data_IF_168704095740
#
_entry.id   IF_168704095740
#
_cell.length_a   1.000
_cell.length_b   1.000
_cell.length_c   1.000
_cell.angle_alpha   90.00
_cell.angle_beta   90.00
_cell.angle_gamma   90.00
#
_symmetry.space_group_name_H-M   'P 1'
#
loop_
_entity.id
_entity.type
_entity.pdbx_description
1 polymer ?
#
# COMPACT_ATOMS: atom_id res chain seq x y z
N UNK A 1 -42.14 -35.58 12.91
CA UNK A 1 -41.44 -35.19 12.16
C UNK A 1 -41.16 -33.48 13.06
N UNK A 2 -42.27 -33.37 13.76
CA UNK A 2 -42.57 -32.26 13.98
C UNK A 2 -41.85 -31.87 15.23
N UNK A 3 -41.02 -32.72 16.52
CA UNK A 3 -40.40 -32.31 17.46
C UNK A 3 -38.74 -32.27 17.43
N UNK A 4 -38.34 -32.56 16.53
CA UNK A 4 -37.07 -32.60 16.03
C UNK A 4 -36.08 -30.84 15.81
N UNK A 5 -37.24 -30.21 15.04
CA UNK A 5 -37.15 -28.87 14.34
C UNK A 5 -37.36 -28.15 15.31
N UNK A 6 -38.36 -27.82 16.27
CA UNK A 6 -38.51 -27.34 17.11
C UNK A 6 -37.56 -27.04 18.56
N UNK A 7 -36.60 -28.33 18.84
CA UNK A 7 -35.04 -28.91 19.60
C UNK A 7 -34.12 -27.95 18.77
N UNK A 8 -34.41 -28.44 17.72
CA UNK A 8 -32.85 -27.45 16.81
C UNK A 8 -33.29 -25.93 16.60
N UNK A 9 -34.11 -25.63 16.41
CA UNK A 9 -34.54 -24.42 16.68
C UNK A 9 -34.24 -23.40 18.03
N UNK A 10 -34.88 -24.25 19.24
CA UNK A 10 -34.12 -23.83 20.34
C UNK A 10 -33.02 -23.57 21.18
N UNK A 11 -32.66 -24.73 20.81
CA UNK A 11 -30.76 -24.74 20.61
C UNK A 11 -29.92 -23.70 19.67
N UNK A 12 -30.26 -23.16 18.72
CA UNK A 12 -30.00 -22.66 18.27
C UNK A 12 -30.14 -20.54 18.79
N UNK A 13 -31.38 -20.92 19.33
CA UNK A 13 -31.97 -19.62 19.81
C UNK A 13 -31.33 -19.15 21.25
N UNK A 14 -31.14 -20.79 21.93
CA UNK A 14 -30.53 -20.25 23.41
C UNK A 14 -28.49 -20.07 22.77
N UNK A 15 -27.93 -20.59 21.95
CA UNK A 15 -26.35 -20.34 21.54
C UNK A 15 -26.78 -18.93 21.23
N UNK A 16 -27.37 -18.06 20.76
CA UNK A 16 -27.55 -17.22 20.31
C UNK A 16 -27.72 -15.88 21.37
N UNK A 17 -28.90 -17.03 22.49
CA UNK A 17 -28.92 -15.89 23.66
C UNK A 17 -27.52 -15.89 24.81
N UNK A 18 -26.40 -17.02 24.67
CA UNK A 18 -25.55 -17.46 25.40
C UNK A 18 -24.38 -16.20 24.41
N UNK A 19 -24.41 -16.53 23.54
CA UNK A 19 -23.46 -14.93 23.27
C UNK A 19 -23.66 -13.71 23.21
N UNK A 20 -25.30 -13.35 23.33
CA UNK A 20 -25.47 -11.97 23.90
C UNK A 20 -25.12 -11.88 25.16
N UNK A 21 -25.31 -13.33 26.37
CA UNK A 21 -24.37 -12.76 27.72
C UNK A 21 -23.78 -12.43 27.87
N UNK A 22 -22.13 -13.25 27.08
CA UNK A 22 -20.93 -13.34 27.42
C UNK A 22 -20.10 -12.14 27.11
N UNK A 23 -20.68 -11.46 25.73
CA UNK A 23 -20.29 -9.97 25.80
C UNK A 23 -21.19 -9.12 26.19
N UNK A 24 -21.21 -8.32 27.06
CA UNK A 24 -21.96 -7.36 27.93
C UNK A 24 -21.25 -5.91 27.10
N UNK A 25 -21.96 -5.92 25.73
CA UNK A 25 -22.31 -4.61 24.58
C UNK A 25 -23.27 -5.25 23.66
N UNK A 26 -23.93 -4.36 23.76
CA UNK A 26 -24.99 -4.09 21.92
C UNK A 26 -23.55 -3.77 20.67
N UNK A 27 -22.58 -4.81 20.25
CA UNK A 27 -22.22 -4.66 18.98
C UNK A 27 -23.40 -4.14 17.64
N UNK A 28 -23.28 -3.58 17.07
CA UNK A 28 -24.41 -3.49 15.56
C UNK A 28 -24.10 -4.54 14.95
N UNK A 29 -25.22 -5.34 14.43
CA UNK A 29 -24.93 -6.52 13.24
C UNK A 29 -24.71 -5.39 12.42
N UNK A 30 -24.61 -4.18 12.14
CA UNK A 30 -24.46 -3.55 10.49
C UNK A 30 -23.39 -3.84 9.94
N UNK A 31 -23.21 -4.67 9.07
CA UNK A 31 -22.02 -4.43 8.07
C UNK A 31 -21.03 -3.22 8.09
N UNK A 32 -19.43 -3.41 7.89
CA UNK A 32 -19.01 -1.88 7.01
C UNK A 32 -19.66 -2.15 5.59
N UNK A 33 -19.90 -0.78 5.32
CA UNK A 33 -20.26 -0.79 4.14
C UNK A 33 -18.68 0.02 3.12
N UNK A 34 -18.36 -0.55 1.98
CA UNK A 34 -17.31 -0.47 1.65
C UNK A 34 -17.55 -0.18 -0.31
N UNK A 35 -16.98 1.13 -0.45
CA UNK A 35 -16.81 1.36 -2.14
C UNK A 35 -15.61 1.27 -2.60
N UNK A 36 -15.44 0.59 -3.78
CA UNK A 36 -14.13 -0.04 -4.56
C UNK A 36 -13.71 1.38 -5.46
N UNK A 37 -12.77 1.98 -5.23
CA UNK A 37 -11.94 2.86 -6.19
C UNK A 37 -11.65 2.53 -6.81
N UNK A 38 -11.20 2.12 -8.39
CA UNK A 38 -10.07 1.73 -9.31
C UNK A 38 -10.61 0.06 -9.17
N UNK A 39 -10.97 -0.35 -10.08
CA UNK A 39 -11.55 -1.99 -10.24
C UNK A 39 -10.68 -2.63 -11.67
N UNK A 40 -9.11 -2.64 -11.15
CA UNK A 40 -8.26 -3.18 -11.82
C UNK A 40 -7.57 -4.91 -11.06
N UNK A 41 -6.70 -5.19 -11.58
CA UNK A 41 -6.70 -6.71 -11.25
C UNK A 41 -6.34 -6.91 -10.01
N UNK A 42 -5.88 -5.72 -9.35
CA UNK A 42 -5.57 -6.21 -8.03
C UNK A 42 -6.88 -6.19 -6.97
N UNK A 43 -7.48 -5.09 -7.36
CA UNK A 43 -9.54 -4.96 -6.92
C UNK A 43 -10.21 -6.17 -6.96
N UNK A 44 -10.00 -7.34 -7.31
CA UNK A 44 -10.29 -8.67 -7.58
C UNK A 44 -10.17 -9.58 -6.30
N UNK A 45 -8.46 -9.49 -5.84
CA UNK A 45 -8.65 -10.10 -4.73
C UNK A 45 -9.09 -9.08 -3.43
N UNK A 46 -8.95 -7.40 -3.46
CA UNK A 46 -9.28 -6.68 -2.37
C UNK A 46 -10.94 -7.07 -2.38
N UNK A 47 -11.59 -7.07 -3.31
CA UNK A 47 -13.21 -7.56 -3.45
C UNK A 47 -13.57 -8.44 -2.63
N UNK A 48 -13.09 -10.05 -3.41
CA UNK A 48 -12.80 -11.06 -2.57
C UNK A 48 -12.71 -10.52 -1.00
N UNK A 49 -11.65 -10.48 -0.61
CA UNK A 49 -11.35 -10.51 0.77
C UNK A 49 -12.08 -9.65 1.56
N UNK A 50 -12.71 -8.86 0.89
CA UNK A 50 -13.93 -7.89 1.97
C UNK A 50 -14.95 -8.30 2.09
N UNK A 51 -15.93 -8.83 0.96
CA UNK A 51 -16.66 -10.07 1.05
C UNK A 51 -16.75 -11.53 1.85
N UNK A 52 -15.47 -11.94 2.08
CA UNK A 52 -14.70 -13.14 2.68
C UNK A 52 -15.21 -12.47 4.59
N UNK A 53 -14.55 -11.18 4.63
CA UNK A 53 -14.66 -10.85 5.83
C UNK A 53 -15.85 -9.70 6.02
N UNK A 54 -17.30 -10.08 5.60
CA UNK A 54 -18.35 -9.83 5.83
C UNK A 54 -18.63 -8.14 5.63
N UNK A 55 -17.89 -7.59 4.76
CA UNK A 55 -18.23 -6.03 4.62
C UNK A 55 -18.69 -6.23 3.15
N UNK A 56 -19.80 -5.11 2.92
CA UNK A 56 -20.84 -4.82 2.00
C UNK A 56 -20.00 -4.01 0.85
N UNK A 57 -19.86 -4.21 -0.23
CA UNK A 57 -19.76 -3.48 -1.19
C UNK A 57 -21.15 -2.86 -1.76
N UNK A 58 -20.96 -1.74 -1.55
CA UNK A 58 -22.10 -0.65 -1.69
C UNK A 58 -22.24 0.11 -3.39
N UNK A 59 -20.69 -0.14 -3.72
CA UNK A 59 -20.51 1.07 -5.26
C UNK A 59 -19.32 0.59 -5.60
N UNK A 60 -18.55 0.49 -6.55
CA UNK A 60 -17.41 0.80 -7.59
C UNK A 60 -17.45 1.89 -8.72
N UNK A 61 -16.13 2.41 -8.73
CA UNK A 61 -15.84 2.83 -9.42
C UNK A 61 -14.54 3.16 -10.38
N UNK A 62 -14.31 3.39 -11.60
CA UNK A 62 -13.38 3.27 -12.15
C UNK A 62 -13.35 4.80 -13.46
N UNK A 63 -12.35 4.71 -13.94
CA UNK A 63 -12.08 5.72 -15.28
C UNK A 63 -11.64 5.03 -16.86
N UNK A 64 -11.96 3.16 -16.24
CA UNK A 64 -12.05 2.58 -17.38
C UNK A 64 -13.36 2.05 -18.23
N UNK A 65 -13.14 2.55 -19.90
CA UNK A 65 -14.67 2.46 -20.43
C UNK A 65 -14.79 0.62 -20.22
N UNK A 66 -13.78 -0.19 -20.25
CA UNK A 66 -13.76 -1.40 -20.50
C UNK A 66 -14.51 -2.14 -19.32
N UNK A 67 -14.59 -1.63 -17.99
CA UNK A 67 -15.32 -2.11 -16.73
C UNK A 67 -16.33 -1.27 -16.24
N UNK A 68 -16.60 0.01 -16.54
CA UNK A 68 -17.81 1.00 -16.52
C UNK A 68 -18.90 0.14 -17.19
N UNK A 69 -19.95 0.25 -16.44
CA UNK A 69 -21.02 -0.48 -16.49
C UNK A 69 -21.32 -1.82 -16.43
N UNK A 70 -20.34 -2.78 -16.09
CA UNK A 70 -20.30 -4.34 -15.65
C UNK A 70 -20.16 -4.21 -13.99
N UNK A 71 -21.29 -5.34 -13.55
CA UNK A 71 -21.60 -5.37 -12.55
C UNK A 71 -20.22 -6.50 -11.36
N UNK A 72 -20.12 -5.95 -10.61
CA UNK A 72 -18.52 -6.08 -9.82
C UNK A 72 -18.10 -7.71 -9.51
N UNK A 73 -19.60 -8.64 -9.73
CA UNK A 73 -19.33 -9.92 -9.98
C UNK A 73 -18.90 -10.43 -11.13
N UNK A 74 -19.26 -9.80 -12.02
CA UNK A 74 -18.95 -10.41 -13.49
C UNK A 74 -17.40 -10.25 -13.26
N UNK A 75 -16.72 -8.81 -13.32
CA UNK A 75 -15.23 -8.90 -12.42
C UNK A 75 -14.44 -9.56 -12.17
N UNK A 76 -15.14 -10.33 -11.19
CA UNK A 76 -14.58 -11.24 -10.40
C UNK A 76 -15.07 -12.70 -10.80
N UNK A 77 -15.63 -12.65 -11.51
CA UNK A 77 -15.39 -14.48 -12.47
C UNK A 77 -16.34 -14.74 -11.56
N UNK A 78 -17.82 -14.31 -11.14
CA UNK A 78 -18.66 -14.75 -10.24
C UNK A 78 -19.95 -14.43 -10.81
N UNK A 79 -21.03 -14.92 -9.63
CA UNK A 79 -22.52 -14.58 -9.85
C UNK A 79 -22.85 -13.09 -9.87
N UNK A 80 -23.68 -11.97 -10.26
CA UNK A 80 -23.44 -10.51 -10.22
C UNK A 80 -23.93 -10.58 -8.79
N UNK A 81 -23.57 -9.46 -8.43
CA UNK A 81 -23.21 -9.02 -6.99
C UNK A 81 -24.83 -7.57 -6.73
N UNK A 82 -24.73 -7.30 -7.70
CA UNK A 82 -26.15 -6.12 -8.22
C UNK A 82 -25.37 -4.81 -7.73
N UNK A 83 -23.69 -4.91 -7.95
CA UNK A 83 -23.11 -3.17 -8.28
C UNK A 83 -22.65 -3.01 -9.48
N UNK A 84 -22.81 -2.34 -10.21
CA UNK A 84 -22.20 -1.83 -11.44
C UNK A 84 -21.01 -0.63 -11.07
N UNK A 85 -20.25 -0.58 -11.63
CA UNK A 85 -19.34 0.09 -11.79
C UNK A 85 -19.81 1.55 -12.33
N UNK A 86 -19.55 2.22 -11.56
CA UNK A 86 -19.42 3.98 -12.11
C UNK A 86 -18.57 4.76 -12.75
N UNK A 87 -18.59 5.68 -13.34
CA UNK A 87 -17.38 5.91 -14.13
C UNK A 87 -17.26 7.54 -13.11
N UNK A 88 -15.66 7.52 -13.07
CA UNK A 88 -14.98 8.83 -12.42
C UNK A 88 -15.92 9.89 -12.03
N UNK A 89 -16.40 10.37 -12.76
CA UNK A 89 -16.83 11.65 -13.05
C UNK A 89 -18.15 11.58 -11.84
N UNK A 90 -18.76 10.18 -11.69
CA UNK A 90 -20.05 10.77 -10.51
C UNK A 90 -19.59 9.90 -9.28
N UNK A 91 -18.49 10.03 -9.29
CA UNK A 91 -17.72 9.01 -8.03
C UNK A 91 -18.34 10.06 -6.30
N UNK A 92 -18.78 11.12 -6.34
CA UNK A 92 -18.66 12.04 -5.45
C UNK A 92 -20.62 12.07 -5.42
N UNK A 93 -20.73 11.60 -5.97
CA UNK A 93 -22.89 11.71 -5.95
C UNK A 93 -23.06 9.55 -6.17
N UNK A 94 -21.62 8.87 -6.17
CA UNK A 94 -22.01 7.34 -5.76
C UNK A 94 -21.54 7.52 -4.14
N UNK A 95 -20.62 8.16 -3.69
CA UNK A 95 -20.10 8.20 -2.55
C UNK A 95 -21.16 8.95 -1.15
N UNK A 96 -21.48 10.29 -2.16
CA UNK A 96 -22.55 10.95 -1.67
C UNK A 96 -24.01 10.28 -1.09
N UNK A 97 -24.61 8.93 -1.91
CA UNK A 97 -25.96 8.02 -2.14
C UNK A 97 -25.63 7.18 -1.06
N UNK A 98 -24.31 6.34 -1.28
CA UNK A 98 -24.09 5.22 -0.56
C UNK A 98 -23.74 5.24 0.71
N UNK A 99 -23.62 6.38 1.17
CA UNK A 99 -22.72 7.01 2.22
C UNK A 99 -21.88 5.66 2.86
N UNK A 100 -21.27 5.09 2.44
CA UNK A 100 -19.98 4.03 2.60
C UNK A 100 -19.01 4.18 3.73
N UNK A 101 -18.83 3.28 4.31
CA UNK A 101 -18.02 3.90 5.95
C UNK A 101 -16.51 4.08 5.68
N UNK A 102 -16.11 3.10 4.49
CA UNK A 102 -14.94 3.24 4.08
C UNK A 102 -14.71 3.10 2.24
N UNK A 103 -14.13 4.35 1.71
CA UNK A 103 -13.68 4.22 -0.03
C UNK A 103 -12.23 3.39 -0.07
N UNK A 104 -12.03 2.36 -0.38
CA UNK A 104 -10.50 1.29 -1.09
C UNK A 104 -10.32 2.23 -2.14
N UNK A 105 -9.36 2.62 -2.02
CA UNK A 105 -8.49 3.72 -3.61
C UNK A 105 -7.36 2.49 -3.76
N UNK A 106 -7.59 2.33 -5.19
CA UNK A 106 -6.42 1.61 -5.68
C UNK A 106 -6.37 1.99 -7.32
N UNK A 107 -5.90 2.89 -7.45
CA UNK A 107 -5.84 3.81 -8.89
C UNK A 107 -4.31 3.68 -9.33
N UNK A 108 -3.69 4.47 -8.65
CA UNK A 108 -1.98 4.83 -8.82
C UNK A 108 -1.13 4.91 -7.49
N UNK A 109 0.24 5.43 -7.94
CA UNK A 109 1.28 4.90 -7.24
C UNK A 109 1.60 6.30 -6.80
N UNK A 110 1.60 7.34 -7.20
CA UNK A 110 1.30 8.39 -6.75
C UNK A 110 0.81 9.25 -6.02
N UNK A 111 1.17 10.11 -5.04
CA UNK A 111 0.01 10.75 -4.14
C UNK A 111 -0.63 11.94 -4.91
N UNK A 112 0.24 12.12 -5.48
CA UNK A 112 -1.19 13.59 -6.39
C UNK A 112 -2.07 13.30 -7.82
N UNK A 113 -1.09 11.62 -7.94
CA UNK A 113 -2.88 11.15 -8.75
C UNK A 113 -3.73 10.84 -7.97
N UNK A 114 -3.68 10.22 -7.02
CA UNK A 114 -4.91 9.87 -6.36
C UNK A 114 -5.78 11.28 -5.63
N UNK A 115 -5.40 12.40 -5.44
CA UNK A 115 -5.62 13.82 -4.78
C UNK A 115 -6.99 13.71 -4.97
N UNK A 116 -7.56 13.66 -6.47
CA UNK A 116 -9.41 13.23 -6.20
C UNK A 116 -10.01 12.53 -5.56
N UNK A 117 -9.77 11.40 -5.92
CA UNK A 117 -10.01 10.07 -4.89
C UNK A 117 -9.99 10.55 -3.48
N UNK A 118 -8.62 10.78 -2.73
CA UNK A 118 -9.05 11.17 -1.64
C UNK A 118 -9.44 12.84 -1.19
N UNK A 119 -9.92 13.71 -1.68
CA UNK A 119 -10.38 15.23 -1.36
C UNK A 119 -11.99 15.25 -1.29
N UNK A 120 -12.39 14.18 -2.47
CA UNK A 120 -13.37 13.62 -2.24
C UNK A 120 -14.27 12.76 -1.24
N UNK A 121 -13.68 11.89 -0.50
CA UNK A 121 -13.75 11.18 0.39
C UNK A 121 -13.68 12.25 1.31
N UNK A 122 -12.40 13.50 1.55
CA UNK A 122 -12.48 13.72 2.95
C UNK A 122 -13.48 14.91 2.99
N UNK A 123 -14.08 15.49 1.35
CA UNK A 123 -14.91 16.63 1.43
C UNK A 123 -16.54 15.72 1.81
N UNK A 124 -16.82 14.50 1.65
CA UNK A 124 -17.73 13.81 2.25
C UNK A 124 -17.71 13.32 3.51
N UNK A 125 -16.23 13.71 4.18
CA UNK A 125 -16.52 12.66 5.69
C UNK A 125 -16.50 11.24 5.51
N UNK A 126 -15.75 10.44 4.68
CA UNK A 126 -15.85 9.29 4.17
C UNK A 126 -14.47 8.95 4.62
N UNK A 127 -13.92 8.08 5.40
CA UNK A 127 -12.64 7.16 5.51
C UNK A 127 -12.09 7.04 4.17
N UNK A 128 -11.20 6.72 4.15
CA UNK A 128 -10.35 6.12 3.22
C UNK A 128 -9.38 5.26 3.10
N UNK A 129 -8.95 4.38 2.52
CA UNK A 129 -7.90 3.58 2.44
C UNK A 129 -7.12 3.54 1.23
N UNK A 130 -6.01 3.34 1.37
CA UNK A 130 -5.15 3.25 -0.36
C UNK A 130 -4.26 2.40 -0.43
N UNK A 131 -3.74 1.67 -1.89
CA UNK A 131 -2.92 1.02 -1.76
C UNK A 131 -1.50 1.99 -2.51
N UNK A 132 -1.90 3.44 -2.81
CA UNK A 132 -0.88 4.17 -3.42
C UNK A 132 0.17 3.85 -2.45
N UNK A 133 1.26 3.87 -3.03
CA UNK A 133 2.83 3.52 -2.50
C UNK A 133 3.39 4.67 -1.69
N UNK A 134 3.48 6.00 -2.10
CA UNK A 134 3.36 7.54 -2.05
C UNK A 134 2.37 7.68 -0.72
N UNK A 135 1.62 7.44 -0.41
CA UNK A 135 0.58 7.85 -0.03
C UNK A 135 0.63 7.06 1.66
N UNK A 136 2.02 6.35 1.92
CA UNK A 136 2.08 5.15 3.03
C UNK A 136 2.85 6.25 3.88
N UNK A 137 3.69 7.30 3.61
CA UNK A 137 4.16 8.37 4.18
C UNK A 137 4.43 9.77 3.16
N UNK A 138 3.37 10.42 3.28
CA UNK A 138 3.44 11.54 1.96
C UNK A 138 3.87 12.98 2.57
N UNK A 139 4.43 12.71 4.36
CA UNK A 139 4.75 14.02 4.51
C UNK A 139 6.29 14.13 3.91
N UNK A 140 6.84 13.96 3.70
CA UNK A 140 8.16 13.69 3.70
C UNK A 140 8.08 13.77 1.70
N UNK A 141 7.42 13.25 1.09
CA UNK A 141 7.36 13.61 -0.11
C UNK A 141 6.66 14.83 -1.14
N UNK A 142 5.42 15.07 -0.34
CA UNK A 142 4.09 15.96 -1.00
C UNK A 142 3.50 16.64 0.16
N UNK A 143 3.95 17.28 1.26
CA UNK A 143 3.75 17.78 2.24
C UNK A 143 2.75 19.01 1.95
N UNK A 144 2.76 19.30 0.79
CA UNK A 144 0.90 20.52 0.84
C UNK A 144 -0.31 19.34 0.40
N UNK A 145 0.09 18.36 -0.37
CA UNK A 145 -1.44 17.53 -0.06
C UNK A 145 -1.63 16.76 0.46
N UNK A 146 -0.65 16.53 1.33
CA UNK A 146 -0.37 16.25 2.37
C UNK A 146 -1.16 16.84 3.73
N UNK A 147 -1.02 18.12 4.02
CA UNK A 147 -1.48 19.23 4.86
C UNK A 147 -3.04 19.14 4.43
N UNK A 148 -3.24 19.57 3.32
CA UNK A 148 -4.50 19.83 2.87
C UNK A 148 -5.34 18.69 2.74
N UNK A 149 -5.04 16.92 3.20
CA UNK A 149 -6.08 16.34 2.97
C UNK A 149 -6.25 15.98 4.60
N UNK A 150 -5.21 16.11 5.04
CA UNK A 150 -5.28 16.18 6.59
C UNK A 150 -6.32 17.26 7.71
N UNK A 151 -6.18 18.31 6.85
CA UNK A 151 -7.01 19.52 7.66
C UNK A 151 -8.48 19.29 6.82
N UNK A 152 -8.82 18.94 5.98
CA UNK A 152 -10.07 18.45 5.41
C UNK A 152 -10.91 17.47 6.00
N UNK A 153 -9.58 16.33 5.86
CA UNK A 153 -10.35 15.55 6.59
C UNK A 153 -11.01 15.54 8.19
N UNK A 154 -9.68 16.08 9.21
CA UNK A 154 -10.67 16.50 10.44
C UNK A 154 -11.41 17.39 10.35
N UNK A 155 -11.61 18.32 9.66
CA UNK A 155 -12.72 19.18 9.71
C UNK A 155 -14.44 17.86 9.31
N UNK A 156 -14.24 17.09 8.70
CA UNK A 156 -15.41 16.40 8.23
C UNK A 156 -15.11 15.11 8.96
N UNK A 157 -14.48 14.65 10.03
CA UNK A 157 -14.87 14.16 10.96
C UNK A 157 -14.17 12.40 10.19
N UNK A 158 -13.51 12.31 9.24
CA UNK A 158 -12.95 10.81 8.72
C UNK A 158 -11.83 10.69 8.69
N UNK A 159 -10.88 9.76 8.55
CA UNK A 159 -9.72 9.03 8.46
C UNK A 159 -9.21 8.83 7.09
N UNK A 160 -8.33 9.27 6.49
CA UNK A 160 -7.79 8.61 5.33
C UNK A 160 -6.14 8.18 5.81
N UNK A 161 -5.62 7.26 4.80
CA UNK A 161 -4.63 6.73 4.83
C UNK A 161 -4.02 5.95 3.56
N UNK A 162 -2.62 5.66 3.77
CA UNK A 162 -1.88 5.14 2.30
C UNK A 162 -1.42 3.04 3.51
N UNK A 163 -1.28 2.42 3.12
CA UNK A 163 -1.18 1.37 3.26
C UNK A 163 -0.77 0.23 2.41
N UNK A 164 -0.48 -1.04 2.72
CA UNK A 164 0.00 -2.44 1.77
C UNK A 164 1.01 -2.96 2.09
N UNK A 165 1.59 -4.08 1.06
CA UNK A 165 2.84 -4.83 1.57
C UNK A 165 3.69 -3.97 2.22
N UNK A 166 3.89 -2.42 1.95
CA UNK A 166 5.23 -1.91 3.06
C UNK A 166 4.85 -1.55 4.22
N UNK A 167 3.70 -2.03 4.55
CA UNK A 167 3.15 -1.57 6.26
C UNK A 167 4.02 -3.02 7.12
N UNK A 168 3.95 -4.11 6.52
CA UNK A 168 4.20 -5.26 6.89
C UNK A 168 5.76 -5.72 6.58
N UNK A 169 5.65 -5.54 5.60
CA UNK A 169 7.52 -6.17 4.81
C UNK A 169 8.88 -4.91 5.01
N UNK A 170 8.37 -3.94 4.86
CA UNK A 170 9.00 -2.58 4.56
C UNK A 170 8.97 -2.01 6.09
N UNK A 171 8.10 -2.40 7.23
CA UNK A 171 7.59 -1.29 8.11
C UNK A 171 7.69 -2.52 9.44
N UNK A 172 6.73 -2.81 9.46
CA UNK A 172 6.93 -3.25 11.11
C UNK A 172 7.45 -4.83 11.46
N UNK A 173 8.00 -5.68 10.21
CA UNK A 173 8.67 -6.48 10.73
C UNK A 173 10.24 -5.82 10.77
N UNK A 174 10.70 -5.01 10.54
CA UNK A 174 11.76 -4.10 10.40
C UNK A 174 11.34 -3.76 12.01
N UNK A 175 10.78 -2.97 12.52
CA UNK A 175 10.26 -2.61 13.84
C UNK A 175 10.08 -3.13 14.90
N UNK A 176 9.90 -4.37 14.70
CA UNK A 176 9.86 -5.26 16.18
C UNK A 176 10.83 -6.30 16.36
N UNK A 177 12.09 -6.19 15.18
CA UNK A 177 13.54 -6.69 15.00
C UNK A 177 14.36 -5.86 15.65
N UNK A 178 13.93 -4.64 15.78
CA UNK A 178 14.69 -3.18 16.31
C UNK A 178 13.72 -3.09 17.79
N UNK A 179 12.79 -3.21 18.12
CA UNK A 179 12.78 -3.81 19.38
C UNK A 179 13.36 -4.99 20.42
N UNK A 180 14.22 -6.08 19.82
CA UNK A 180 15.00 -6.76 20.27
C UNK A 180 16.34 -6.64 20.31
N UNK A 181 16.82 -5.09 19.38
CA UNK A 181 17.95 -4.66 19.24
C UNK A 181 18.34 -4.16 20.64
N UNK A 182 19.42 -3.84 21.34
CA UNK A 182 19.85 -3.35 22.04
C UNK A 182 20.66 -1.89 21.96
N UNK A 183 21.23 -2.08 20.56
CA UNK A 183 22.15 -1.19 19.59
C UNK A 183 21.90 -1.22 18.63
N UNK A 184 21.56 0.03 17.73
CA UNK A 184 21.18 0.35 16.50
C UNK A 184 22.10 1.26 15.78
N UNK A 185 23.06 0.88 14.80
CA UNK A 185 24.10 1.67 14.38
C UNK A 185 23.12 1.84 12.52
N UNK A 186 22.68 0.73 12.11
CA UNK A 186 22.51 0.84 10.89
C UNK A 186 21.40 0.04 10.59
N UNK A 187 20.10 0.42 9.53
CA UNK A 187 19.34 -0.50 8.95
C UNK A 187 19.01 -0.29 7.63
N UNK A 188 19.28 -1.70 6.70
CA UNK A 188 19.78 -1.73 5.49
C UNK A 188 17.94 -2.59 5.17
N UNK A 189 18.23 -2.00 4.23
CA UNK A 189 16.93 -3.09 3.33
C UNK A 189 17.03 -3.11 1.92
N UNK A 190 16.63 -4.35 0.99
CA UNK A 190 16.52 -4.81 -0.27
C UNK A 190 15.30 -4.81 -0.45
N UNK A 191 14.09 -4.29 -1.61
CA UNK A 191 13.56 -5.33 -2.12
C UNK A 191 13.49 -5.54 -3.45
N UNK A 192 13.53 -6.33 -4.34
CA UNK A 192 13.64 -6.53 -6.00
C UNK A 192 12.13 -6.93 -6.49
N UNK A 193 11.91 -6.82 -7.54
CA UNK A 193 10.54 -7.13 -8.27
C UNK A 193 11.03 -7.27 -9.77
N UNK A 194 10.86 -8.04 -10.02
CA UNK A 194 10.46 -8.29 -11.82
C UNK A 194 9.89 -7.33 -12.71
N UNK A 195 10.71 -6.32 -13.33
CA UNK A 195 9.92 -5.33 -14.39
C UNK A 195 8.79 -6.30 -15.21
N UNK A 196 9.46 -6.94 -15.80
CA UNK A 196 8.41 -7.32 -17.04
C UNK A 196 7.65 -8.37 -16.63
N UNK A 197 6.78 -8.30 -15.32
CA UNK A 197 5.54 -8.60 -14.98
C UNK A 197 4.42 -7.20 -15.10
N UNK A 198 5.11 -5.92 -14.92
CA UNK A 198 4.95 -4.96 -14.88
C UNK A 198 4.14 -4.01 -16.40
N UNK A 199 5.24 -5.01 -17.43
CA UNK A 199 4.70 -4.51 -18.86
C UNK A 199 5.80 -3.24 -19.04
N UNK A 200 5.74 -3.00 -20.44
CA UNK A 200 6.84 -2.91 -21.08
C UNK A 200 7.23 -1.13 -20.83
N UNK A 201 6.34 -0.18 -20.23
CA UNK A 201 6.63 0.87 -19.87
C UNK A 201 7.45 1.25 -18.45
N UNK A 202 7.36 -0.13 -17.74
CA UNK A 202 7.63 0.38 -16.43
C UNK A 202 9.32 -0.06 -16.88
N UNK A 203 9.81 -1.27 -17.69
CA UNK A 203 10.81 -1.70 -17.78
C UNK A 203 11.55 -1.09 -18.72
N UNK A 204 11.17 0.16 -19.76
CA UNK A 204 12.14 1.32 -20.29
C UNK A 204 12.58 2.42 -19.36
N UNK A 205 11.20 2.49 -18.13
CA UNK A 205 11.50 3.92 -17.56
C UNK A 205 12.78 3.23 -16.33
N UNK A 206 12.59 1.75 -16.34
CA UNK A 206 13.82 1.23 -15.00
C UNK A 206 15.26 1.57 -16.12
N UNK A 207 15.33 1.89 -17.00
CA UNK A 207 16.29 1.81 -18.06
C UNK A 207 16.55 0.06 -18.67
N UNK A 208 16.03 -0.84 -18.43
CA UNK A 208 16.65 -2.43 -18.88
C UNK A 208 16.70 -2.19 -20.55
N UNK A 209 17.74 -2.99 -20.75
CA UNK A 209 18.53 -2.34 -22.44
C UNK A 209 19.48 -1.66 -22.58
N UNK A 210 19.33 -0.61 -21.84
CA UNK A 210 20.20 0.64 -22.29
C UNK A 210 22.31 0.02 -21.64
N UNK A 211 22.86 0.67 -22.27
CA UNK A 211 24.47 0.34 -22.25
C UNK A 211 24.44 1.72 -20.79
N UNK A 212 25.27 1.12 -19.98
CA UNK A 212 25.74 1.95 -18.53
C UNK A 212 25.77 3.37 -19.09
N UNK A 213 26.44 4.02 -20.30
CA UNK A 213 26.56 5.16 -20.55
C UNK A 213 25.01 6.15 -20.91
N UNK A 214 24.30 5.11 -21.46
CA UNK A 214 23.06 5.76 -21.92
C UNK A 214 22.07 5.46 -20.69
N UNK A 215 22.03 4.71 -19.71
CA UNK A 215 21.63 4.72 -18.41
C UNK A 215 21.99 5.73 -17.52
N UNK A 216 23.49 6.22 -17.31
CA UNK A 216 23.57 7.13 -16.76
C UNK A 216 23.22 8.43 -16.81
N UNK A 217 22.71 8.89 -18.33
CA UNK A 217 22.05 10.08 -19.19
C UNK A 217 20.88 10.03 -19.00
N UNK A 218 20.25 8.84 -18.70
CA UNK A 218 18.89 9.09 -19.57
C UNK A 218 17.51 8.43 -17.91
N UNK A 219 18.66 7.81 -17.14
CA UNK A 219 17.90 7.42 -16.05
C UNK A 219 18.71 7.99 -14.53
N UNK A 220 19.68 7.86 -13.94
CA UNK A 220 20.51 8.22 -13.17
C UNK A 220 20.83 9.72 -13.00
N UNK A 221 20.46 10.40 -14.09
CA UNK A 221 20.90 12.26 -13.92
C UNK A 221 19.79 12.84 -13.23
N UNK A 222 18.59 12.15 -13.31
CA UNK A 222 17.16 12.68 -12.80
C UNK A 222 18.12 12.91 -11.02
N UNK A 223 18.32 12.09 -10.51
CA UNK A 223 18.40 12.04 -9.25
C UNK A 223 19.55 13.25 -8.74
N UNK A 224 20.45 13.72 -9.83
CA UNK A 224 21.94 14.38 -9.59
C UNK A 224 21.36 15.67 -9.16
N UNK A 225 20.64 16.26 -8.62
CA UNK A 225 20.17 17.59 -8.18
C UNK A 225 20.77 17.97 -6.39
N UNK A 226 20.74 19.04 -6.50
CA UNK A 226 21.05 19.60 -4.74
C UNK A 226 19.93 19.16 -3.70
N UNK A 227 20.07 19.34 -2.58
CA UNK A 227 19.30 19.24 -1.67
C UNK A 227 18.45 20.22 -1.38
N UNK A 228 18.45 21.31 -2.17
CA UNK A 228 17.72 22.63 -2.14
C UNK A 228 17.01 22.59 -3.10
N UNK A 229 17.27 21.94 -4.49
CA UNK A 229 16.66 21.77 -5.92
C UNK A 229 15.59 20.50 -5.42
N UNK A 230 15.83 19.63 -4.78
CA UNK A 230 15.10 18.52 -4.53
C UNK A 230 13.65 18.89 -3.55
N UNK A 231 14.21 20.06 -2.76
CA UNK A 231 12.93 20.40 -1.42
C UNK A 231 11.91 21.36 -2.06
N UNK A 232 12.76 22.10 -2.97
CA UNK A 232 12.17 22.83 -3.93
C UNK A 232 10.89 21.78 -4.67
N UNK A 233 10.75 20.90 -5.43
CA UNK A 233 10.39 19.80 -6.16
C UNK A 233 9.49 19.58 -5.12
N UNK A 234 9.63 18.92 -4.13
CA UNK A 234 8.89 18.55 -3.14
C UNK A 234 7.76 19.51 -2.35
N UNK A 235 8.03 20.52 -2.24
CA UNK A 235 7.53 21.41 -2.04
C UNK A 235 6.22 22.43 -3.00
N UNK A 236 6.99 22.00 -4.30
CA UNK A 236 5.55 22.26 -5.70
C UNK A 236 4.80 21.00 -5.52
N UNK A 237 5.19 19.40 -4.80
CA UNK A 237 4.46 18.36 -5.35
C UNK A 237 4.69 17.70 -6.58
N UNK A 238 6.11 18.12 -6.95
CA UNK A 238 6.47 17.15 -8.54
C UNK A 238 7.28 16.85 -8.14
N UNK A 239 7.82 16.15 -7.07
CA UNK A 239 8.89 15.16 -6.92
C UNK A 239 8.15 13.44 -6.83
N UNK A 240 8.87 12.71 -7.52
CA UNK A 240 9.15 11.54 -7.99
C UNK A 240 9.77 10.41 -7.03
N UNK A 241 8.94 10.46 -5.93
CA UNK A 241 9.77 9.10 -5.10
C UNK A 241 9.74 8.09 -5.54
N UNK A 242 11.34 7.27 -4.94
CA UNK A 242 11.58 5.97 -4.76
C UNK A 242 10.38 5.65 -3.72
N UNK A 243 9.89 4.22 -3.74
CA UNK A 243 8.69 3.64 -2.42
C UNK A 243 9.83 3.91 -1.59
N UNK A 244 10.94 3.57 -1.46
CA UNK A 244 12.13 3.28 -0.15
C UNK A 244 12.20 5.21 0.47
N UNK A 245 11.87 6.02 -0.39
CA UNK A 245 11.86 7.38 0.57
C UNK A 245 10.86 7.30 1.21
N UNK A 246 9.79 7.13 1.28
CA UNK A 246 8.78 6.98 2.10
C UNK A 246 8.41 6.07 3.07
N UNK A 247 9.04 4.75 2.88
CA UNK A 247 9.42 4.01 3.66
C UNK A 247 10.35 4.43 4.96
N UNK A 248 11.43 5.02 4.16
CA UNK A 248 12.81 5.53 5.74
C UNK A 248 11.75 6.44 6.39
N UNK A 249 11.35 7.69 6.04
CA UNK A 249 10.49 8.47 6.59
C UNK A 249 9.42 7.75 7.59
N UNK A 250 8.81 6.91 7.11
CA UNK A 250 7.26 5.56 7.80
C UNK A 250 8.74 5.40 9.42
N UNK A 251 9.74 4.95 9.19
CA UNK A 251 10.47 4.06 9.93
C UNK A 251 10.98 4.86 10.81
N UNK A 252 11.35 6.25 10.38
CA UNK A 252 11.71 7.15 11.34
C UNK A 252 11.23 7.61 12.30
N UNK A 253 9.73 8.20 11.51
CA UNK A 253 8.14 8.46 12.37
C UNK A 253 8.23 6.92 13.67
N UNK A 254 8.21 5.83 13.13
CA UNK A 254 8.01 4.81 13.92
C UNK A 254 9.08 4.45 15.41
N UNK A 255 10.03 4.85 14.94
CA UNK A 255 10.78 4.41 15.57
C UNK A 255 11.59 5.97 16.20
N UNK A 256 10.71 6.95 16.27
CA UNK A 256 11.15 8.60 17.05
C UNK A 256 12.74 8.86 16.70
N UNK A 257 12.84 8.57 15.37
CA UNK A 257 14.25 9.45 14.85
C UNK A 257 14.23 10.22 14.16
N UNK A 258 15.39 11.60 14.37
CA UNK A 258 15.01 12.55 13.86
C UNK A 258 15.96 12.72 12.24
N UNK A 259 15.06 13.07 10.95
CA UNK A 259 16.17 12.63 9.66
C UNK A 259 16.88 14.12 9.78
N UNK A 260 17.99 14.09 9.42
CA UNK A 260 19.09 15.23 9.41
C UNK A 260 18.95 15.56 7.86
N UNK A 261 19.52 14.74 6.85
CA UNK A 261 19.32 14.51 5.92
C UNK A 261 18.36 13.65 4.52
N UNK A 262 18.03 13.30 3.78
CA UNK A 262 18.07 12.38 3.03
C UNK A 262 17.90 12.45 1.27
N UNK A 263 18.44 11.90 1.22
CA UNK A 263 19.14 11.45 -0.52
C UNK A 263 18.17 10.10 -1.27
N UNK A 264 18.04 10.14 -2.50
CA UNK A 264 18.06 9.00 -3.48
C UNK A 264 19.14 8.99 -4.37
N UNK A 265 18.91 7.91 -5.03
CA UNK A 265 20.10 7.68 -5.91
C UNK A 265 19.82 6.30 -6.87
N UNK A 266 19.65 6.45 -8.08
CA UNK A 266 19.34 5.31 -9.12
C UNK A 266 20.79 4.69 -9.33
N UNK A 267 20.45 3.51 -9.40
CA UNK A 267 22.31 2.84 -9.53
C UNK A 267 21.81 1.16 -10.60
N UNK A 268 22.64 1.51 -11.70
CA UNK A 268 22.04 0.32 -12.77
C UNK A 268 22.23 -1.17 -11.73
N UNK A 269 21.59 -1.97 -12.17
CA UNK A 269 21.57 -3.42 -12.43
C UNK A 269 21.94 -3.87 -13.45
N UNK A 270 23.03 -5.05 -13.22
CA UNK A 270 23.64 -5.28 -14.35
C UNK A 270 23.71 -6.91 -14.16
N UNK A 271 23.71 -8.03 -15.85
CA UNK A 271 23.95 -9.08 -15.20
C UNK A 271 25.33 -9.59 -15.74
N UNK A 272 26.04 -10.49 -15.87
CA UNK A 272 27.73 -11.32 -16.23
C UNK A 272 26.92 -11.77 -17.82
N UNK A 273 25.98 -12.48 -18.15
CA UNK A 273 25.85 -13.29 -19.19
C UNK A 273 24.31 -12.62 -19.38
N UNK A 274 24.86 -12.54 -21.02
CA UNK A 274 23.53 -12.56 -22.37
C UNK A 274 21.71 -12.43 -21.44
N UNK A 275 20.82 -11.53 -21.32
CA UNK A 275 19.30 -11.97 -20.69
C UNK A 275 18.30 -11.76 -22.27
N UNK A 276 17.63 -12.77 -22.66
CA UNK A 276 16.72 -12.48 -23.57
C UNK A 276 15.59 -11.79 -22.60
N UNK A 277 14.89 -10.58 -22.84
CA UNK A 277 13.72 -9.80 -22.12
C UNK A 277 12.48 -10.19 -23.64
N UNK A 278 11.70 -11.12 -23.18
CA UNK A 278 10.46 -11.20 -23.72
C UNK A 278 9.47 -10.15 -23.81
N UNK A 279 9.56 -9.01 -22.54
CA UNK A 279 8.84 -7.46 -22.45
C UNK A 279 9.45 -6.98 -24.05
N UNK A 280 10.67 -6.76 -23.74
CA UNK A 280 11.16 -5.30 -24.40
C UNK A 280 11.36 -6.35 -26.02
N UNK A 281 11.34 -7.63 -26.29
CA UNK A 281 11.66 -8.40 -26.96
C UNK A 281 12.90 -8.14 -27.93
N UNK A 282 14.21 -7.63 -26.65
CA UNK A 282 15.34 -7.80 -26.78
C UNK A 282 16.41 -8.88 -26.14
N UNK A 283 17.36 -9.32 -26.71
CA UNK A 283 18.62 -9.32 -25.30
C UNK A 283 19.38 -7.99 -25.08
N UNK A 284 19.33 -8.47 -23.86
CA UNK A 284 19.89 -7.18 -22.95
C UNK A 284 21.38 -7.89 -22.71
N UNK A 285 22.70 -7.34 -23.44
CA UNK A 285 23.97 -7.36 -23.83
C UNK A 285 24.32 -8.04 -22.09
N UNK A 286 25.38 -8.89 -22.15
CA UNK A 286 26.17 -9.16 -20.13
C UNK A 286 27.22 -7.27 -19.94
N UNK A 287 26.58 -7.22 -19.12
CA UNK A 287 26.99 -5.91 -18.78
C UNK A 287 26.12 -4.36 -18.78
N UNK A 288 25.14 -5.00 -19.42
CA UNK A 288 24.33 -3.72 -19.86
C UNK A 288 23.41 -3.59 -18.96
N UNK A 289 22.63 -2.50 -18.52
CA UNK A 289 21.58 -2.18 -17.78
C UNK A 289 20.25 -3.03 -17.75
N UNK A 290 20.19 -4.35 -16.97
CA UNK A 290 19.11 -4.77 -16.85
C UNK A 290 18.31 -4.22 -15.88
N UNK A 291 18.14 -3.19 -15.54
CA UNK A 291 17.23 -2.31 -15.04
C UNK A 291 18.06 -1.04 -13.56
N UNK A 292 17.50 -0.75 -12.66
CA UNK A 292 17.86 -0.39 -11.38
C UNK A 292 17.33 -0.15 -10.24
N UNK A 293 18.38 -0.18 -9.45
CA UNK A 293 17.91 0.17 -7.52
C UNK A 293 17.90 1.94 -7.39
N UNK A 294 16.68 2.24 -6.99
CA UNK A 294 16.35 3.39 -6.42
C UNK A 294 16.77 3.15 -4.91
N UNK A 295 17.90 3.68 -4.30
CA UNK A 295 18.72 3.57 -3.10
C UNK A 295 18.58 5.00 -2.60
N UNK A 296 17.73 4.81 -1.42
CA UNK A 296 17.80 5.60 -0.27
C UNK A 296 18.50 5.76 0.46
N UNK A 297 18.86 6.96 1.46
CA UNK A 297 19.89 6.71 2.41
C UNK A 297 19.17 8.21 3.08
N UNK A 298 18.78 8.07 4.78
CA UNK A 298 18.33 8.61 5.28
C UNK A 298 19.27 8.61 6.95
N UNK A 299 20.43 9.92 7.12
CA UNK A 299 20.83 10.16 8.08
C UNK A 299 19.88 10.67 9.45
N UNK A 300 20.24 10.44 10.28
CA UNK A 300 19.52 10.94 11.61
C UNK A 300 20.44 11.26 12.91
N UNK A 301 19.81 12.23 13.57
CA UNK A 301 20.36 13.25 15.09
C UNK A 301 21.14 12.00 15.46
N UNK A 302 20.27 11.18 15.37
CA UNK A 302 20.68 9.65 16.58
C UNK A 302 21.99 8.65 16.22
N UNK A 303 22.63 9.09 15.25
CA UNK A 303 23.26 8.44 14.87
C UNK A 303 23.04 7.57 13.77
N UNK A 304 21.82 6.96 13.88
CA UNK A 304 21.20 5.81 12.92
C UNK A 304 21.42 6.32 11.90
N UNK A 305 21.70 5.30 10.56
CA UNK A 305 21.96 5.21 9.53
C UNK A 305 20.41 4.61 8.63
N UNK A 306 19.45 5.02 7.71
CA UNK A 306 18.54 3.87 6.99
C UNK A 306 19.04 4.01 5.90
N UNK A 307 19.27 2.85 5.07
CA UNK A 307 19.80 2.74 3.70
C UNK A 307 19.06 1.69 3.25
N UNK A 308 18.06 2.33 2.34
CA UNK A 308 17.33 1.21 1.35
C UNK A 308 17.28 1.15 0.15
N UNK A 309 16.45 0.18 -0.53
CA UNK A 309 16.70 0.23 -1.84
C UNK A 309 15.40 -0.93 -2.56
N UNK A 310 15.02 0.04 -3.82
CA UNK A 310 13.88 -0.96 -4.09
C UNK A 310 14.51 -1.45 -5.98
N UNK A 311 14.27 -2.64 -6.31
CA UNK A 311 15.84 -3.31 -7.37
C UNK A 311 14.44 -2.99 -7.60
N UNK A 312 14.29 -2.87 -9.66
CA UNK A 312 13.42 -3.08 -10.44
C UNK A 312 14.21 -3.52 -11.63
N UNK A 313 14.16 -5.09 -12.23
CA UNK A 313 14.72 -5.23 -13.21
C UNK A 313 14.46 -6.24 -13.96
N UNK A 314 14.70 -6.51 -14.93
CA UNK A 314 14.51 -7.95 -16.29
C UNK A 314 15.63 -8.93 -15.11
N UNK A 315 14.61 -10.31 -15.25
CA UNK A 315 15.43 -11.03 -14.32
C UNK A 315 15.87 -12.04 -14.82
N UNK A 316 17.43 -12.70 -14.57
CA UNK A 316 18.48 -13.56 -14.75
C UNK A 316 17.45 -15.43 -14.24
N UNK A 317 17.86 -16.44 -14.84
CA UNK A 317 17.36 -17.34 -14.85
C UNK A 317 16.75 -17.77 -13.27
N UNK A 318 18.04 -17.44 -12.34
CA UNK A 318 18.16 -18.22 -10.99
C UNK A 318 17.74 -16.66 -10.36
N UNK A 319 17.18 -16.29 -10.28
CA UNK A 319 16.64 -14.68 -9.79
C UNK A 319 15.11 -14.55 -9.46
N UNK A 320 14.38 -14.08 -8.43
CA UNK A 320 13.37 -13.94 -7.64
C UNK A 320 13.01 -12.59 -7.18
N UNK A 321 12.08 -12.76 -6.75
CA UNK A 321 11.68 -11.60 -5.96
C UNK A 321 11.96 -11.98 -4.41
N UNK A 322 13.06 -10.74 -3.91
CA UNK A 322 13.23 -10.89 -2.51
C UNK A 322 13.15 -9.94 -1.70
N UNK A 323 12.71 -9.92 -0.50
CA UNK A 323 12.47 -8.35 0.33
C UNK A 323 14.02 -8.92 1.74
N UNK A 324 14.99 -8.44 2.10
CA UNK A 324 15.73 -8.66 3.04
C UNK A 324 16.10 -7.36 3.18
N UNK A 325 15.78 -7.37 4.88
CA UNK A 325 16.18 -6.56 5.80
C UNK A 325 17.54 -6.76 7.25
N UNK A 326 18.11 -6.06 7.15
CA UNK A 326 18.98 -6.17 8.74
C UNK A 326 19.14 -5.10 9.35
N UNK A 327 18.88 -5.46 10.49
CA UNK A 327 19.22 -4.18 11.71
C UNK A 327 20.66 -4.34 12.07
N UNK A 328 21.96 -3.36 11.76
CA UNK A 328 23.13 -3.85 12.08
C UNK A 328 23.25 -2.94 13.77
N UNK A 329 23.31 -4.04 14.21
CA UNK A 329 24.05 -3.66 16.02
C UNK A 329 24.46 -4.36 16.59
N UNK A 330 23.78 -4.30 17.83
CA UNK A 330 23.93 -5.38 19.05
C UNK A 330 23.20 -6.28 19.44
N UNK A 331 22.18 -6.97 19.26
CA UNK A 331 22.87 -7.75 18.13
C UNK A 331 22.33 -7.46 16.83
N UNK A 332 23.66 -7.93 15.62
CA UNK A 332 23.22 -7.86 14.26
C UNK A 332 21.91 -8.81 13.63
N UNK A 333 21.00 -8.31 13.47
CA UNK A 333 19.49 -9.80 12.60
C UNK A 333 19.44 -9.48 11.45
N UNK A 334 19.49 -10.02 10.34
CA UNK A 334 18.90 -10.16 9.14
C UNK A 334 17.73 -10.88 9.19
N UNK A 335 16.52 -10.13 8.23
CA UNK A 335 15.38 -11.32 8.25
C UNK A 335 15.36 -10.98 6.55
N UNK A 336 14.83 -12.43 5.60
CA UNK A 336 14.67 -12.67 4.35
C UNK A 336 13.17 -13.02 4.16
N UNK A 337 12.79 -12.30 3.28
CA UNK A 337 11.58 -13.08 2.74
C UNK A 337 11.57 -13.09 1.28
N UNK A 338 11.17 -14.55 0.90
CA UNK A 338 11.78 -15.20 -0.41
C UNK A 338 10.37 -15.13 -1.20
N UNK A 339 10.05 -14.64 -2.12
CA UNK A 339 9.05 -15.05 -3.48
C UNK A 339 7.41 -14.74 -2.87
N UNK A 340 7.78 -12.87 -2.09
CA UNK A 340 6.34 -12.76 -1.61
C UNK A 340 5.09 -12.56 -3.13
N UNK A 341 3.77 -13.05 -2.75
CA UNK A 341 3.07 -12.78 -3.53
C UNK A 341 2.41 -10.99 -2.79
N UNK A 342 3.07 -10.20 -2.86
CA UNK A 342 2.87 -9.00 -3.37
C UNK A 342 1.42 -8.35 -3.50
N UNK A 343 0.99 -8.63 -4.67
CA UNK A 343 -0.20 -8.45 -4.83
C UNK A 343 -1.43 -9.07 -3.26
N UNK A 344 -1.29 -10.15 -3.39
CA UNK A 344 -2.62 -10.96 -2.64
C UNK A 344 -1.94 -10.33 -0.81
N UNK A 345 -1.23 -10.13 -0.73
CA UNK A 345 -0.11 -9.58 0.66
C UNK A 345 -0.71 -8.58 0.93
N UNK A 346 -0.74 -7.41 -0.24
CA UNK A 346 -1.00 -5.82 -0.08
C UNK A 346 -2.68 -6.00 -0.12
N UNK A 347 -3.74 -6.60 -0.32
CA UNK A 347 -4.74 -6.39 -0.64
C UNK A 347 -5.59 -7.35 0.70
N UNK A 348 -4.26 -8.63 1.30
CA UNK A 348 -4.94 -8.94 2.85
C UNK A 348 -4.45 -7.43 4.18
N UNK A 349 -3.73 -6.66 3.68
CA UNK A 349 -3.01 -5.90 4.15
C UNK A 349 -4.05 -4.81 4.75
N UNK A 350 -4.88 -4.31 3.41
CA UNK A 350 -5.92 -3.12 3.16
C UNK A 350 -7.01 -3.86 3.85
N UNK A 351 -7.49 -4.85 3.59
CA UNK A 351 -8.90 -5.68 4.21
C UNK A 351 -8.50 -5.79 6.03
N UNK A 352 -7.11 -5.82 6.02
CA UNK A 352 -7.24 -6.12 7.62
C UNK A 352 -7.26 -4.63 8.27
N UNK A 353 -6.57 -4.31 8.06
CA UNK A 353 -6.23 -2.14 8.47
C UNK A 353 -7.94 -1.46 8.34
N UNK A 354 -8.82 -1.86 7.87
CA UNK A 354 -10.07 -1.22 7.59
C UNK A 354 -10.49 -1.02 8.78
N UNK A 355 -10.86 -1.93 10.30
CA UNK A 355 -11.28 -1.61 11.63
C UNK A 355 -10.05 -0.31 12.02
N UNK A 356 -9.15 -0.77 12.01
CA UNK A 356 -7.90 0.43 12.60
C UNK A 356 -8.24 1.64 11.90
N UNK A 357 -8.91 2.17 11.00
CA UNK A 357 -8.79 3.34 9.82
C UNK A 357 -10.37 3.61 10.46
N UNK A 358 -10.99 2.83 10.95
CA UNK A 358 -12.58 3.42 11.13
C UNK A 358 -12.75 3.90 12.66
N UNK A 359 -11.45 3.24 13.21
CA UNK A 359 -11.67 3.90 14.76
C UNK A 359 -10.37 4.66 14.99
N UNK A 360 -9.32 5.39 13.79
CA UNK A 360 -8.69 6.43 13.83
C UNK A 360 -9.40 8.16 14.31
N UNK A 361 -8.56 8.76 15.15
CA UNK A 361 -8.48 9.76 15.16
C UNK A 361 -8.86 10.70 13.63
N UNK A 362 -9.87 11.38 13.37
CA UNK A 362 -9.87 12.25 12.38
C UNK A 362 -8.76 12.89 11.21
N UNK A 363 -8.51 12.67 10.17
CA UNK A 363 -6.93 13.68 9.80
C UNK A 363 -6.30 12.83 8.90
N UNK A 364 -5.17 12.81 7.74
CA UNK A 364 -4.36 12.21 7.56
C UNK A 364 -3.63 11.24 8.21
N UNK A 365 -3.86 10.03 9.00
CA UNK A 365 -3.62 9.16 9.83
C UNK A 365 -2.51 7.98 9.55
N UNK A 366 -0.92 8.31 9.06
CA UNK A 366 -0.67 7.28 8.86
C UNK A 366 0.06 5.85 9.13
N UNK A 367 -0.05 4.76 9.09
CA UNK A 367 -0.03 3.67 9.75
C UNK A 367 0.67 3.09 10.83
N UNK A 368 2.17 4.27 11.19
CA UNK A 368 3.12 4.24 11.85
C UNK A 368 2.49 4.98 13.09
N UNK A 369 1.18 5.38 13.33
CA UNK A 369 0.88 6.04 14.71
C UNK A 369 -0.69 4.98 14.80
N UNK A 370 -0.66 4.12 14.17
CA UNK A 370 -2.03 3.12 13.88
C UNK A 370 -1.27 1.92 15.16
N UNK A 371 -1.63 0.92 15.55
CA UNK A 371 -1.31 -0.36 16.23
C UNK A 371 -0.84 -1.10 15.28
N UNK A 372 0.17 -2.08 15.78
CA UNK A 372 0.26 -3.27 15.01
C UNK A 372 -0.74 -3.98 14.39
N UNK A 373 -0.43 -4.13 12.99
CA UNK A 373 -1.43 -4.80 12.33
C UNK A 373 -1.78 -6.15 12.79
N UNK A 374 -2.90 -6.58 12.63
CA UNK A 374 -2.97 -8.01 13.20
C UNK A 374 -4.38 -8.79 11.97
N UNK A 375 -3.86 -9.90 12.01
CA UNK A 375 -4.79 -10.75 11.07
C UNK A 375 -6.30 -10.45 11.76
N UNK A 376 -7.64 -10.04 11.54
CA UNK A 376 -8.57 -10.50 11.56
C UNK A 376 -9.52 -11.25 11.85
N UNK A 377 -9.69 -12.72 12.40
CA UNK A 377 -10.30 -13.84 12.69
C UNK A 377 -11.89 -13.76 12.18
N UNK A 378 -12.41 -12.85 12.31
CA UNK A 378 -13.75 -12.30 12.75
C UNK A 378 -14.84 -11.38 11.47
N UNK A 379 -15.44 -11.42 11.33
CA UNK A 379 -16.56 -10.06 10.02
C UNK A 379 -15.62 -9.04 10.93
N UNK A 380 -15.25 -7.82 10.15
CA UNK A 380 -14.40 -6.95 10.47
C UNK A 380 -15.53 -5.98 11.38
N UNK A 381 -16.48 -6.01 11.15
CA UNK A 381 -17.78 -5.04 11.82
C UNK A 381 -17.33 -5.55 13.70
N UNK A 382 -16.83 -6.48 13.70
CA UNK A 382 -16.80 -6.93 15.17
C UNK A 382 -15.08 -6.31 15.85
N UNK A 383 -14.44 -5.78 15.01
CA UNK A 383 -13.29 -4.91 15.37
C UNK A 383 -13.78 -3.06 15.30
N UNK A 384 -14.55 -2.68 14.89
CA UNK A 384 -15.33 -1.71 14.90
C UNK A 384 -15.69 -0.93 16.30
N UNK A 385 -15.34 0.04 16.96
CA UNK A 385 -16.23 0.94 18.21
C UNK A 385 -16.75 1.36 18.00
#
# INVERSE_FOLDING_TARGET
MGIINKKVANFSLQILLIKIRQNGGFYMERKIKAVQYGVGKMSVYTMRYLLEKGVEIVGAIDMNPAVIGKDIGEIMGRENLGVTVTAVENAKQLLSDTKPDICVVMTRSLFGECEEAFMICAELGVNAISTCEEAFYPQNSNPNLFNKIDELAKKNNCTITGTGYQDIYWGQLITSIAGSTQKITKIKGSSSYNVEEYGIALAEAHGAGLSLEKFDKQVAAADRISAEERQDIINRGEFMPSYMWTVNGWLCSKLGLTPISQTQKCVPQTYKDDIFSSTLNMTVKAGDATGMSAVVTTETQEGITIESECIGKVYAPDEFDKNVWTVEGEPTTTITVEKPNTVELTCATIVNRIPDVINSKPGYVTVDKMGDLQHKIRPLNEYVK
#
